data_IF_753886628056
#
_entry.id   IF_753886628056
#
_cell.length_a   1.000
_cell.length_b   1.000
_cell.length_c   1.000
_cell.angle_alpha   90.00
_cell.angle_beta   90.00
_cell.angle_gamma   90.00
#
_symmetry.space_group_name_H-M   'P 1'
#
loop_
_entity.id
_entity.type
_entity.pdbx_description
1 polymer ?
#
# COMPACT_ATOMS: atom_id res chain seq x y z
N UNK A 1 -7.34 -14.24 14.96
CA UNK A 1 -8.11 -14.65 13.72
C UNK A 1 -8.46 -13.21 13.77
N UNK A 2 -8.21 -12.62 12.19
CA UNK A 2 -7.95 -11.02 11.49
C UNK A 2 -9.36 -10.96 11.28
N UNK A 3 -10.33 -9.96 11.67
CA UNK A 3 -11.82 -9.63 11.20
C UNK A 3 -11.48 -8.28 10.37
N UNK A 4 -12.54 -8.25 9.48
CA UNK A 4 -12.51 -6.79 8.80
C UNK A 4 -14.40 -6.18 8.89
N UNK A 5 -14.53 -5.16 8.66
CA UNK A 5 -15.67 -4.61 7.90
C UNK A 5 -15.77 -5.11 6.40
N UNK A 6 -17.16 -5.89 6.66
CA UNK A 6 -17.95 -5.49 5.19
C UNK A 6 -18.25 -4.34 4.31
N UNK A 7 -18.19 -3.77 3.06
CA UNK A 7 -18.52 -2.92 2.32
C UNK A 7 -19.03 -3.20 0.67
N UNK A 8 -20.10 -2.53 0.95
CA UNK A 8 -21.02 -2.55 -0.86
C UNK A 8 -19.63 -1.81 -1.71
N UNK A 9 -19.72 -2.43 -2.79
CA UNK A 9 -18.93 -1.26 -3.60
C UNK A 9 -18.72 -0.09 -3.96
N UNK A 10 -19.50 0.52 -3.75
CA UNK A 10 -19.51 1.97 -3.16
C UNK A 10 -18.71 2.46 -2.16
N UNK A 11 -17.87 1.49 -1.35
CA UNK A 11 -17.66 1.92 -0.60
C UNK A 11 -18.56 2.21 0.89
N UNK A 12 -19.25 2.55 1.12
CA UNK A 12 -20.06 2.14 2.10
C UNK A 12 -20.38 0.61 2.76
N UNK A 13 -20.12 1.07 4.24
CA UNK A 13 -20.25 -0.05 5.56
C UNK A 13 -21.80 -1.14 5.12
N UNK A 14 -21.17 -2.47 4.70
CA UNK A 14 -22.20 -3.47 4.94
C UNK A 14 -22.93 -4.42 5.88
N UNK A 15 -22.52 -3.64 6.94
CA UNK A 15 -22.79 -3.71 8.95
C UNK A 15 -22.56 -5.19 8.81
N UNK A 16 -21.78 -5.97 8.17
CA UNK A 16 -21.43 -7.11 8.41
C UNK A 16 -20.06 -7.41 8.34
N UNK A 17 -19.69 -8.46 9.24
CA UNK A 17 -17.58 -8.54 9.13
C UNK A 17 -17.27 -9.84 8.48
N UNK A 18 -16.30 -9.67 7.65
CA UNK A 18 -15.40 -10.60 6.87
C UNK A 18 -14.37 -11.02 7.76
N UNK A 19 -13.74 -12.51 7.83
CA UNK A 19 -12.96 -13.17 8.58
C UNK A 19 -11.55 -13.56 7.42
N UNK A 20 -10.42 -13.07 7.42
CA UNK A 20 -9.78 -13.46 6.80
C UNK A 20 -9.51 -15.13 6.35
N UNK A 21 -9.16 -15.17 5.14
CA UNK A 21 -8.99 -16.93 5.32
C UNK A 21 -10.22 -17.62 4.69
N UNK A 22 -11.57 -16.48 4.88
CA UNK A 22 -12.68 -17.27 4.37
C UNK A 22 -13.25 -16.88 2.92
N UNK A 23 -13.86 -16.94 2.46
CA UNK A 23 -14.76 -16.38 1.38
C UNK A 23 -15.53 -15.26 1.48
N UNK A 24 -15.28 -14.48 0.73
CA UNK A 24 -16.24 -13.42 0.55
C UNK A 24 -17.65 -13.40 0.05
N UNK A 25 -18.67 -13.13 0.58
CA UNK A 25 -20.16 -12.77 -0.01
C UNK A 25 -19.94 -12.17 -1.41
N UNK A 26 -20.37 -12.78 -2.36
CA UNK A 26 -20.99 -12.02 -3.78
C UNK A 26 -21.75 -10.77 -3.39
N UNK A 27 -20.93 -9.73 -3.84
CA UNK A 27 -21.38 -8.56 -3.27
C UNK A 27 -20.85 -8.06 -2.37
N UNK A 28 -19.81 -8.65 -1.53
CA UNK A 28 -19.47 -7.84 -0.59
C UNK A 28 -17.95 -7.51 -0.89
N UNK A 29 -17.15 -6.88 -0.58
CA UNK A 29 -15.70 -6.01 -0.61
C UNK A 29 -15.25 -6.38 1.13
N UNK A 30 -13.95 -6.31 0.97
CA UNK A 30 -12.96 -5.81 2.05
C UNK A 30 -12.21 -4.46 1.61
N UNK A 31 -11.53 -4.11 2.36
CA UNK A 31 -11.12 -2.20 2.13
C UNK A 31 -9.11 -3.02 2.18
N UNK A 32 -8.71 -2.52 1.42
CA UNK A 32 -6.95 -2.31 1.88
C UNK A 32 -6.62 -1.28 1.20
N UNK A 33 -5.82 -0.33 2.29
CA UNK A 33 -5.01 0.41 2.02
C UNK A 33 -3.43 0.71 1.54
N UNK A 34 -3.22 1.08 0.49
CA UNK A 34 -1.55 1.24 0.18
C UNK A 34 -1.44 2.36 0.22
N UNK A 35 0.16 2.71 0.62
CA UNK A 35 0.63 4.26 1.07
C UNK A 35 2.20 4.00 -0.23
N UNK A 36 2.31 5.14 -0.72
CA UNK A 36 3.68 5.09 -1.64
C UNK A 36 4.12 6.56 -0.77
N UNK A 37 5.50 6.01 -0.51
CA UNK A 37 5.97 7.35 0.10
C UNK A 37 7.01 7.89 -0.29
N UNK A 38 6.87 9.42 -0.57
CA UNK A 38 7.60 10.29 -0.97
C UNK A 38 8.40 11.19 0.06
N UNK A 39 9.47 11.19 0.09
CA UNK A 39 10.51 11.95 1.04
C UNK A 39 10.27 13.47 0.49
N UNK A 40 10.22 14.54 1.19
CA UNK A 40 10.20 16.25 0.89
C UNK A 40 11.77 16.49 -0.09
N UNK A 41 12.43 15.75 -0.34
CA UNK A 41 13.77 16.28 -1.32
C UNK A 41 13.23 15.49 -2.60
N UNK A 42 12.30 14.47 -2.82
CA UNK A 42 11.82 13.66 -4.30
C UNK A 42 12.25 12.70 -4.01
N UNK A 43 12.88 11.93 -2.75
CA UNK A 43 13.09 10.46 -3.30
C UNK A 43 11.64 9.78 -2.81
N UNK A 44 11.81 8.43 -3.41
CA UNK A 44 10.98 7.42 -2.91
C UNK A 44 11.39 5.88 -2.28
N UNK A 45 10.46 5.57 -1.48
CA UNK A 45 10.80 4.39 -0.58
C UNK A 45 10.29 3.42 -0.69
N UNK A 46 11.44 2.82 -0.90
CA UNK A 46 10.67 1.04 -1.65
C UNK A 46 11.37 0.01 -0.32
N UNK A 47 10.60 -0.91 0.02
CA UNK A 47 10.34 -1.73 0.97
C UNK A 47 10.04 -3.50 -0.04
N UNK A 48 11.70 -3.79 0.15
CA UNK A 48 12.06 -5.44 -0.13
C UNK A 48 11.23 -6.46 1.08
N UNK A 49 9.99 -7.34 0.57
CA UNK A 49 9.51 -8.01 1.14
C UNK A 49 10.54 -9.59 0.99
N UNK A 50 10.17 -10.08 1.84
CA UNK A 50 10.38 -11.10 2.49
C UNK A 50 10.27 -12.31 1.33
N UNK A 51 11.61 -12.77 1.48
CA UNK A 51 11.29 -13.72 0.26
C UNK A 51 10.63 -15.19 0.87
N UNK A 52 10.24 -15.40 1.95
CA UNK A 52 9.32 -16.56 2.49
C UNK A 52 7.90 -15.90 2.02
N UNK A 53 7.96 -14.87 1.35
CA UNK A 53 6.16 -14.36 1.31
C UNK A 53 5.82 -15.06 0.28
N UNK A 54 4.46 -16.24 -0.43
CA UNK A 54 4.13 -16.70 -0.77
C UNK A 54 3.87 -16.00 -2.83
N UNK A 55 3.44 -14.51 -2.26
CA UNK A 55 3.59 -13.21 -3.94
C UNK A 55 4.36 -12.76 -3.72
N UNK A 56 5.55 -12.91 -4.41
CA UNK A 56 6.33 -11.58 -5.04
C UNK A 56 7.58 -11.59 -4.09
N UNK A 57 7.80 -12.60 -3.33
CA UNK A 57 8.65 -12.56 -2.45
C UNK A 57 10.30 -12.29 -3.00
N UNK A 58 11.07 -11.37 -1.94
CA UNK A 58 12.22 -10.75 -2.91
C UNK A 58 11.93 -9.90 -3.24
N UNK A 59 10.89 -9.34 -4.24
CA UNK A 59 11.05 -7.86 -4.85
C UNK A 59 10.41 -6.90 -3.79
N UNK A 60 10.53 -5.52 -4.33
CA UNK A 60 10.24 -4.13 -3.85
C UNK A 60 8.91 -4.10 -4.10
N UNK A 61 8.56 -3.00 -3.06
CA UNK A 61 6.79 -2.75 -3.38
C UNK A 61 7.36 -1.30 -2.83
N UNK A 62 6.18 -0.38 -3.18
CA UNK A 62 5.81 0.84 -3.26
C UNK A 62 4.96 1.29 -2.42
N UNK A 63 4.75 1.32 -0.90
CA UNK A 63 5.70 1.37 -0.21
C UNK A 63 5.43 0.15 0.97
N UNK A 64 3.99 0.63 1.54
CA UNK A 64 3.48 -0.46 2.65
C UNK A 64 1.90 -0.48 2.01
N UNK A 65 1.36 -1.43 2.95
CA UNK A 65 -0.39 -1.75 2.69
C UNK A 65 -0.47 -3.12 3.54
N UNK A 66 -1.44 -2.78 3.89
CA UNK A 66 -2.66 -4.10 4.44
C UNK A 66 -3.97 -3.71 4.35
N UNK A 67 -4.93 -4.81 5.17
CA UNK A 67 -6.10 -4.78 5.19
C UNK A 67 -6.52 -3.76 6.07
N UNK A 68 -7.56 -3.20 6.14
CA UNK A 68 -8.61 -2.60 6.95
C UNK A 68 -9.24 -3.43 8.38
N UNK A 69 -8.69 -2.89 9.55
CA UNK A 69 -9.22 -3.98 10.37
C UNK A 69 -10.60 -3.49 10.85
N UNK A 70 -11.67 -4.23 11.25
CA UNK A 70 -12.60 -4.20 11.73
C UNK A 70 -12.59 -2.89 12.66
N UNK A 71 -13.83 -1.62 12.02
CA UNK A 71 -13.62 -0.61 12.56
C UNK A 71 -12.70 0.48 12.35
N UNK A 72 -11.71 0.30 11.31
CA UNK A 72 -10.79 1.06 10.40
C UNK A 72 -11.28 1.77 9.42
N UNK A 73 -11.22 3.13 9.23
CA UNK A 73 -10.92 3.40 7.68
C UNK A 73 -9.71 3.52 6.92
N UNK A 74 -10.20 3.34 5.58
CA UNK A 74 -8.91 3.70 4.52
C UNK A 74 -7.98 4.75 5.53
N UNK A 75 -8.38 5.34 6.08
CA UNK A 75 -7.18 6.29 5.90
C UNK A 75 -6.27 6.01 7.58
N UNK A 76 -7.33 5.51 8.53
CA UNK A 76 -6.84 4.80 9.64
C UNK A 76 -6.17 3.68 9.28
N UNK A 77 -6.29 3.12 8.58
CA UNK A 77 -5.56 1.49 7.65
C UNK A 77 -4.34 1.98 7.56
N UNK A 78 -4.20 3.30 6.51
CA UNK A 78 -2.83 3.69 5.90
C UNK A 78 -1.73 3.75 6.95
N UNK A 79 -2.49 4.79 8.03
CA UNK A 79 -1.51 5.03 9.32
C UNK A 79 -0.96 4.23 9.88
N UNK A 80 -1.92 3.29 10.43
CA UNK A 80 -1.42 2.21 10.45
C UNK A 80 -0.54 1.29 10.10
N UNK A 81 -1.11 0.67 9.12
CA UNK A 81 0.22 -0.09 8.24
C UNK A 81 1.27 0.51 7.80
N UNK A 82 1.30 2.04 7.20
CA UNK A 82 2.77 2.84 7.39
C UNK A 82 3.47 2.16 8.33
N UNK A 83 3.07 3.13 9.71
CA UNK A 83 3.86 2.72 11.05
C UNK A 83 4.29 1.26 11.30
N UNK A 84 3.62 0.31 11.20
CA UNK A 84 3.44 -1.03 11.38
C UNK A 84 4.87 -1.82 10.12
N UNK A 85 5.02 -1.77 8.70
CA UNK A 85 5.70 -2.02 7.76
C UNK A 85 6.96 -1.34 7.93
N UNK A 86 7.06 0.27 8.24
CA UNK A 86 7.81 0.88 8.01
C UNK A 86 8.53 1.86 9.44
N UNK A 87 7.91 2.04 10.33
CA UNK A 87 8.10 2.60 11.37
C UNK A 87 7.67 4.70 11.19
N UNK A 88 7.74 4.81 9.73
CA UNK A 88 6.90 6.31 9.81
C UNK A 88 6.02 6.25 10.25
N UNK A 89 5.96 7.44 11.36
CA UNK A 89 4.95 7.92 11.80
C UNK A 89 4.12 9.35 11.57
N UNK A 90 5.11 10.37 11.00
CA UNK A 90 4.93 11.25 10.44
C UNK A 90 4.58 11.96 8.74
N UNK A 91 3.84 12.93 8.69
CA UNK A 91 4.30 13.32 7.11
C UNK A 91 2.29 13.20 6.95
N UNK A 92 1.95 13.81 5.56
CA UNK A 92 0.94 14.06 5.14
C UNK A 92 0.72 13.23 3.99
N UNK A 93 -0.47 12.49 4.66
CA UNK A 93 -1.10 11.35 3.89
C UNK A 93 -2.47 11.90 2.75
N UNK A 94 -2.51 11.93 1.50
CA UNK A 94 -3.65 12.14 0.70
C UNK A 94 -3.65 11.18 -0.34
N UNK A 95 -5.30 10.95 -0.47
CA UNK A 95 -5.84 9.43 -1.00
C UNK A 95 -5.20 10.02 -2.93
N UNK A 96 -4.41 9.01 -3.82
CA UNK A 96 -4.29 9.45 -4.49
C UNK A 96 -5.54 8.69 -5.81
N UNK A 97 -6.14 7.58 -5.62
CA UNK A 97 -7.12 6.95 -6.76
C UNK A 97 -7.62 5.76 -5.26
N UNK A 98 -8.37 4.61 -6.01
CA UNK A 98 -9.28 3.86 -5.68
C UNK A 98 -8.81 3.05 -6.83
N UNK A 99 -8.66 1.70 -6.15
CA UNK A 99 -8.73 0.42 -7.32
C UNK A 99 -9.64 -0.99 -6.99
N UNK A 100 -10.52 -1.32 -7.78
CA UNK A 100 -11.25 -2.15 -8.04
C UNK A 100 -10.67 -3.58 -8.20
N UNK A 101 -10.39 -4.96 -7.37
CA UNK A 101 -10.86 -5.90 -7.78
C UNK A 101 -11.52 -7.21 -6.83
N UNK A 102 -11.67 -7.74 -7.77
CA UNK A 102 -12.87 -9.15 -7.66
C UNK A 102 -13.57 -8.68 -6.53
N UNK A 103 -13.26 -8.99 -5.57
CA UNK A 103 -13.71 -8.72 -4.22
C UNK A 103 -13.07 -8.03 -2.80
N UNK A 104 -12.22 -6.88 -3.24
CA UNK A 104 -11.03 -6.16 -2.59
C UNK A 104 -11.39 -4.92 -3.30
N UNK A 105 -11.63 -3.80 -2.35
CA UNK A 105 -11.56 -2.18 -2.60
C UNK A 105 -9.72 -1.84 -2.31
N UNK A 106 -9.06 -1.58 -2.78
CA UNK A 106 -7.67 -0.77 -2.15
C UNK A 106 -8.03 1.07 -2.55
N UNK A 107 -7.61 1.51 -1.54
CA UNK A 107 -7.54 2.72 -1.48
C UNK A 107 -6.37 3.05 -1.29
N UNK A 108 -5.48 3.66 -2.44
CA UNK A 108 -4.20 3.97 -2.55
C UNK A 108 -3.98 5.43 -1.83
N UNK A 109 -3.08 5.72 -1.10
CA UNK A 109 -2.69 7.09 -0.44
C UNK A 109 -0.81 7.27 -1.18
N UNK A 110 -0.94 8.82 -0.76
CA UNK A 110 0.55 9.13 -1.15
C UNK A 110 0.75 9.75 0.83
N UNK A 111 2.15 9.18 0.78
CA UNK A 111 2.72 9.71 2.03
C UNK A 111 4.03 10.30 1.96
N UNK A 112 4.00 12.31 2.09
CA UNK A 112 5.22 13.21 1.99
C UNK A 112 5.13 13.49 3.25
N UNK A 113 6.74 12.88 3.46
CA UNK A 113 7.40 12.82 4.99
C UNK A 113 8.85 13.55 4.27
N UNK A 114 9.29 13.89 5.65
CA UNK A 114 10.71 14.91 6.16
C UNK A 114 11.22 13.78 7.17
N UNK A 115 10.85 12.55 7.31
CA UNK A 115 11.39 11.70 8.28
C UNK A 115 12.71 11.81 8.15
N UNK A 116 13.52 11.06 9.09
CA UNK A 116 15.21 10.57 8.99
C UNK A 116 15.05 9.50 8.24
N UNK A 117 15.35 9.70 6.63
CA UNK A 117 15.58 8.67 5.96
C UNK A 117 16.19 7.02 6.88
N UNK A 118 17.30 6.98 7.64
CA UNK A 118 17.75 6.11 8.38
C UNK A 118 16.99 5.77 9.79
N UNK A 119 15.62 5.93 9.61
CA UNK A 119 14.97 5.86 10.84
C UNK A 119 13.33 4.82 10.24
N UNK A 120 14.06 4.01 9.10
CA UNK A 120 12.70 3.34 8.58
C UNK A 120 13.68 2.05 9.28
N UNK A 121 12.29 1.20 9.89
CA UNK A 121 12.32 0.08 10.53
C UNK A 121 11.54 -1.28 9.40
N UNK A 122 12.04 -2.81 9.91
CA UNK A 122 11.46 -3.31 8.64
C UNK A 122 10.31 -4.60 10.05
N UNK A 123 9.46 -4.49 9.57
CA UNK A 123 8.52 -5.60 10.48
C UNK A 123 8.90 -6.69 9.97
N UNK A 124 9.11 -7.59 11.28
CA UNK A 124 9.72 -9.25 10.86
C UNK A 124 8.32 -9.93 10.12
N UNK A 125 8.84 -11.00 9.21
CA UNK A 125 8.31 -11.89 8.09
C UNK A 125 7.33 -11.23 7.12
N UNK A 126 7.45 -9.37 7.01
CA UNK A 126 7.21 -8.78 6.32
C UNK A 126 8.01 -8.44 5.18
N UNK A 127 8.96 -7.61 5.34
CA UNK A 127 10.18 -6.91 4.92
C UNK A 127 11.82 -7.12 5.18
N UNK A 128 12.37 -7.47 4.28
CA UNK A 128 13.70 -7.44 4.94
C UNK A 128 14.60 -6.76 4.84
N UNK A 129 14.56 -5.83 3.68
CA UNK A 129 15.17 -4.60 3.57
C UNK A 129 14.43 -3.77 3.01
N UNK A 130 15.12 -2.13 2.79
CA UNK A 130 14.60 -1.05 2.05
C UNK A 130 15.33 -0.23 1.76
N UNK A 131 15.05 0.73 0.69
CA UNK A 131 15.65 1.85 -0.33
C UNK A 131 15.41 3.32 -0.80
N UNK A 132 15.69 4.12 -0.45
CA UNK A 132 15.40 5.59 -0.75
C UNK A 132 16.07 5.40 -2.27
N UNK A 133 15.04 5.84 -3.15
CA UNK A 133 15.40 6.26 -4.30
C UNK A 133 15.39 7.05 -4.85
N UNK A 134 16.32 8.17 -6.04
CA UNK A 134 15.45 9.58 -6.56
C UNK A 134 14.47 9.23 -7.67
N UNK A 135 13.98 10.81 -7.75
CA UNK A 135 12.57 10.14 -9.06
C UNK A 135 12.48 9.88 -10.08
N UNK A 136 14.53 9.92 -10.63
CA UNK A 136 14.39 9.40 -12.16
C UNK A 136 14.38 7.80 -11.83
N UNK A 137 15.05 7.01 -10.70
CA UNK A 137 14.92 5.99 -10.69
C UNK A 137 13.93 5.11 -10.33
N UNK A 138 12.96 6.04 -9.75
CA UNK A 138 11.61 5.35 -9.17
C UNK A 138 10.63 5.75 -10.50
N UNK A 139 10.68 6.51 -11.24
CA UNK A 139 10.46 6.08 -12.81
C UNK A 139 10.76 5.16 -13.76
N UNK A 140 11.85 5.14 -13.90
CA UNK A 140 12.69 3.75 -14.32
C UNK A 140 11.81 2.57 -13.65
N UNK A 141 11.90 2.30 -12.37
CA UNK A 141 11.49 1.21 -11.22
C UNK A 141 9.84 1.02 -12.07
N UNK A 142 8.83 2.05 -12.00
CA UNK A 142 7.86 1.82 -12.54
C UNK A 142 7.04 1.67 -13.52
N UNK A 143 8.78 1.60 -15.07
CA UNK A 143 8.63 1.24 -15.97
C UNK A 143 9.06 0.19 -16.67
N UNK A 144 9.55 -0.99 -15.36
CA UNK A 144 10.17 -1.89 -15.56
C UNK A 144 9.97 -3.54 -14.76
N UNK A 145 10.44 -4.94 -15.12
CA UNK A 145 9.82 -5.90 -14.56
C UNK A 145 9.99 -5.86 -12.93
N UNK A 146 10.42 -4.87 -12.59
CA UNK A 146 11.15 -5.22 -11.18
C UNK A 146 9.93 -4.53 -10.34
N UNK A 147 9.03 -3.81 -11.26
CA UNK A 147 7.74 -3.53 -10.11
C UNK A 147 6.62 -4.64 -10.44
N UNK A 148 5.95 -4.60 -9.18
CA UNK A 148 4.96 -5.51 -9.13
C UNK A 148 3.58 -4.72 -9.50
N UNK A 149 3.38 -5.93 -11.23
CA UNK A 149 2.32 -5.45 -11.82
C UNK A 149 1.18 -5.13 -11.28
N UNK A 150 0.44 -5.65 -10.23
CA UNK A 150 -0.85 -6.01 -9.64
C UNK A 150 -0.34 -4.26 -8.97
N UNK A 151 0.32 -3.88 -8.23
CA UNK A 151 0.41 -2.63 -7.21
C UNK A 151 0.69 -1.29 -8.88
N UNK A 152 1.58 -1.52 -9.89
CA UNK A 152 1.49 -0.71 -10.37
C UNK A 152 -0.05 -0.21 -11.28
N UNK A 153 -0.75 -1.29 -11.21
CA UNK A 153 -2.46 -1.11 -11.97
C UNK A 153 -2.88 0.00 -10.96
N UNK A 154 -2.64 -0.58 -9.53
CA UNK A 154 -3.23 0.38 -8.37
C UNK A 154 -2.81 2.04 -8.69
N UNK A 155 -1.61 1.84 -8.62
CA UNK A 155 -0.88 3.56 -8.40
C UNK A 155 -1.32 3.79 -9.98
N UNK A 156 -1.76 3.02 -11.50
CA UNK A 156 -1.78 3.53 -12.34
C UNK A 156 -2.27 5.46 -12.62
N UNK A 157 -3.21 5.66 -11.86
CA UNK A 157 -3.93 7.06 -11.97
C UNK A 157 -2.94 8.37 -11.78
N UNK A 158 -2.66 7.73 -10.55
CA UNK A 158 -1.50 8.71 -9.78
C UNK A 158 -0.05 8.55 -10.83
N UNK A 159 0.75 7.88 -11.34
CA UNK A 159 1.69 8.05 -11.99
C UNK A 159 1.20 8.61 -13.48
N UNK A 160 0.32 8.33 -14.16
CA UNK A 160 -0.21 8.92 -15.18
C UNK A 160 -0.12 10.86 -15.33
N UNK A 161 -0.54 10.56 -14.14
CA UNK A 161 -1.27 12.45 -13.22
C UNK A 161 0.53 12.98 -12.88
N UNK A 162 1.37 12.36 -12.81
CA UNK A 162 2.61 13.03 -12.63
C UNK A 162 3.00 12.84 -13.79
N UNK A 163 3.26 11.73 -14.98
CA UNK A 163 4.12 11.85 -16.36
C UNK A 163 4.95 10.86 -16.31
N UNK A 164 4.99 10.19 -15.06
CA UNK A 164 5.96 9.05 -14.77
C UNK A 164 5.85 7.51 -15.77
N UNK A 165 4.72 7.73 -16.75
CA UNK A 165 4.43 6.02 -17.61
C UNK A 165 4.97 6.45 -18.85
N UNK A 166 6.03 5.71 -19.22
CA UNK A 166 6.98 5.50 -20.52
C UNK A 166 5.79 5.00 -21.26
#
# INVERSE_FOLDING_TARGET
MEIWDAYYLDGTLAGSILVRGKPIPEGLYHLVSEILVRHTDGEYLLMQRDPRKPNYGGYFEATAGGSALKGEDAYCCAKRELREETGINAGTLTNIGRFLSHDTIYETFLCVTDCDKNSVTLQEGETVSYKWISEAEFIDFVNSDAMIDVQFQRYLPHLKQMGYIK
#
